data_IF_764136450305
#
_entry.id   IF_764136450305
#
_cell.length_a   1.000
_cell.length_b   1.000
_cell.length_c   1.000
_cell.angle_alpha   90.00
_cell.angle_beta   90.00
_cell.angle_gamma   90.00
#
_symmetry.space_group_name_H-M   'P 1'
#
loop_
_entity.id
_entity.type
_entity.pdbx_description
1 polymer ?
#
# COMPACT_ATOMS: atom_id res chain seq x y z
N UNK A 1 -0.34 -16.20 0.88
CA UNK A 1 -0.71 -14.86 -0.24
C UNK A 1 0.59 -15.14 -1.12
N UNK A 2 0.03 -15.54 -2.20
CA UNK A 2 1.47 -15.88 -3.54
C UNK A 2 2.25 -14.35 -4.07
N UNK A 3 1.57 -13.41 -3.17
CA UNK A 3 2.42 -12.52 -3.63
C UNK A 3 3.92 -12.04 -3.45
N UNK A 4 4.11 -12.53 -2.00
CA UNK A 4 4.68 -12.00 -0.33
C UNK A 4 5.55 -13.76 0.01
N UNK A 5 5.45 -14.64 -1.09
CA UNK A 5 5.35 -15.81 -0.81
C UNK A 5 7.55 -16.16 -0.63
N UNK A 6 7.74 -15.00 -1.72
CA UNK A 6 9.27 -14.72 -1.13
C UNK A 6 9.80 -13.48 -0.88
N UNK A 7 9.10 -12.54 0.05
CA UNK A 7 9.03 -11.69 0.48
C UNK A 7 9.82 -12.00 1.69
N UNK A 8 10.86 -11.01 2.14
CA UNK A 8 11.19 -10.89 3.46
C UNK A 8 10.15 -9.91 4.52
N UNK A 9 9.34 -10.34 5.57
CA UNK A 9 8.59 -10.05 5.92
C UNK A 9 9.17 -8.69 6.68
N UNK A 10 10.51 -8.61 7.64
CA UNK A 10 11.25 -7.43 8.28
C UNK A 10 10.97 -6.23 7.13
N UNK A 11 11.24 -6.44 6.24
CA UNK A 11 11.69 -5.73 5.02
C UNK A 11 10.31 -4.86 4.31
N UNK A 12 9.37 -6.20 4.57
CA UNK A 12 8.02 -5.65 3.78
C UNK A 12 7.29 -4.66 4.81
N UNK A 13 7.22 -4.87 6.00
CA UNK A 13 6.90 -3.81 7.30
C UNK A 13 7.48 -2.91 7.14
N UNK A 14 9.01 -2.53 6.82
CA UNK A 14 9.57 -1.27 6.81
C UNK A 14 9.08 -0.91 5.61
N UNK A 15 8.82 -1.48 4.47
CA UNK A 15 8.43 -0.42 3.56
C UNK A 15 7.28 -0.34 3.66
N UNK A 16 5.78 -0.54 4.24
CA UNK A 16 4.70 -0.28 4.85
C UNK A 16 5.20 1.19 5.78
N UNK A 17 5.55 0.85 6.14
CA UNK A 17 5.70 2.17 7.32
C UNK A 17 6.66 3.12 6.67
N UNK A 18 7.54 3.21 5.73
CA UNK A 18 7.52 4.12 4.41
C UNK A 18 6.57 4.78 3.82
N UNK A 19 6.03 3.85 3.15
CA UNK A 19 4.22 3.83 2.22
C UNK A 19 3.69 5.13 3.26
N UNK A 20 3.14 4.64 4.56
CA UNK A 20 2.48 5.01 5.41
C UNK A 20 2.32 6.33 6.04
N UNK A 21 4.13 6.57 5.99
CA UNK A 21 4.52 7.39 6.27
C UNK A 21 4.37 8.81 5.32
N UNK A 22 5.27 8.49 4.66
CA UNK A 22 4.79 9.28 2.64
C UNK A 22 3.10 9.53 2.54
N UNK A 23 2.60 8.64 2.39
CA UNK A 23 1.10 8.81 2.59
C UNK A 23 0.60 9.28 3.33
N UNK A 24 0.64 9.88 4.49
CA UNK A 24 -0.04 10.74 5.84
C UNK A 24 0.88 12.14 5.79
N UNK A 25 1.70 12.51 5.13
CA UNK A 25 2.64 13.67 4.70
C UNK A 25 3.75 13.80 5.56
N UNK A 26 4.55 13.08 6.25
CA UNK A 26 5.21 12.46 6.93
C UNK A 26 6.60 12.70 6.04
N UNK A 27 7.58 13.11 6.87
CA UNK A 27 9.20 12.81 5.72
C UNK A 27 9.00 11.96 4.69
N UNK A 28 9.22 12.28 3.59
CA UNK A 28 9.21 11.28 2.82
C UNK A 28 11.04 11.56 2.58
N UNK A 29 11.80 10.09 3.17
CA UNK A 29 13.04 9.87 2.18
C UNK A 29 12.99 8.30 1.43
N UNK A 30 11.96 8.06 0.90
CA UNK A 30 11.53 6.75 0.06
C UNK A 30 12.54 7.30 -1.25
N UNK A 31 13.62 6.17 -1.16
CA UNK A 31 14.67 6.58 -2.34
C UNK A 31 14.81 5.14 -3.38
N UNK A 32 13.66 4.34 -2.91
CA UNK A 32 13.71 2.81 -3.47
C UNK A 32 12.72 2.85 -5.19
N UNK A 33 12.37 1.98 -5.51
CA UNK A 33 11.87 1.82 -6.88
C UNK A 33 10.26 2.81 -6.78
N UNK A 34 10.03 3.83 -7.75
CA UNK A 34 8.52 3.96 -7.49
C UNK A 34 7.37 2.90 -7.91
N UNK A 35 6.52 3.28 -7.58
CA UNK A 35 5.53 2.18 -6.95
C UNK A 35 4.84 1.06 -8.26
N UNK A 36 5.33 1.99 -9.79
CA UNK A 36 5.47 1.33 -11.01
C UNK A 36 6.27 0.25 -11.08
N UNK A 37 7.35 0.78 -11.31
CA UNK A 37 8.64 -0.11 -11.06
C UNK A 37 8.54 -1.54 -10.32
N UNK A 38 7.81 -1.30 -8.81
CA UNK A 38 8.03 -2.04 -7.52
C UNK A 38 6.87 -3.57 -7.73
N UNK A 39 6.01 -2.75 -8.75
CA UNK A 39 5.11 -3.51 -8.66
C UNK A 39 4.69 -4.62 -10.31
N UNK A 40 5.36 -4.04 -11.24
CA UNK A 40 5.24 -4.19 -12.54
C UNK A 40 5.15 -5.74 -12.71
N UNK A 41 6.47 -6.40 -12.03
CA UNK A 41 6.77 -8.01 -12.06
C UNK A 41 5.31 -8.84 -11.27
N UNK A 42 4.40 -8.21 -10.50
CA UNK A 42 2.91 -8.98 -9.75
C UNK A 42 2.13 -8.57 -10.79
N UNK A 43 1.93 -6.98 -10.80
CA UNK A 43 0.94 -7.40 -12.46
C UNK A 43 1.19 -8.60 -13.71
N UNK A 44 2.50 -8.84 -14.08
CA UNK A 44 2.72 -9.78 -14.65
C UNK A 44 2.14 -11.33 -14.12
N UNK A 45 2.44 -11.38 -12.79
CA UNK A 45 1.46 -12.51 -12.02
C UNK A 45 0.31 -12.54 -11.30
N UNK A 46 -0.64 -11.23 -12.17
CA UNK A 46 -2.09 -11.39 -11.84
C UNK A 46 -2.22 -10.25 -10.82
N UNK A 47 -1.58 -9.22 -10.50
CA UNK A 47 -2.22 -8.44 -9.62
C UNK A 47 -3.09 -7.81 -10.59
N UNK A 48 -4.05 -7.22 -9.52
CA UNK A 48 -5.16 -6.66 -10.11
C UNK A 48 -5.96 -5.57 -9.23
N UNK A 49 -7.49 -5.18 -9.56
CA UNK A 49 -7.92 -4.32 -9.10
C UNK A 49 -8.36 -5.05 -7.58
N UNK A 50 -9.19 -6.30 -7.42
CA UNK A 50 -9.37 -6.60 -6.26
C UNK A 50 -8.26 -7.36 -5.21
N UNK A 51 -7.27 -7.01 -5.64
CA UNK A 51 -5.98 -7.66 -4.47
C UNK A 51 -5.87 -5.96 -4.14
N UNK A 52 -6.07 -5.01 -4.77
CA UNK A 52 -5.33 -3.41 -4.40
C UNK A 52 -6.77 -3.12 -3.31
N UNK A 53 -7.61 -3.76 -4.02
CA UNK A 53 -8.95 -3.35 -2.73
C UNK A 53 -9.00 -4.31 -1.14
N UNK A 54 -8.14 -5.36 -1.66
CA UNK A 54 -8.06 -6.01 -0.30
C UNK A 54 -6.96 -5.43 0.41
N UNK A 55 -6.15 -4.82 -0.27
CA UNK A 55 -5.14 -4.05 0.91
C UNK A 55 -5.58 -3.00 1.36
N UNK A 56 -6.64 -2.37 0.61
CA UNK A 56 -7.05 -0.80 0.96
C UNK A 56 -8.36 -1.24 2.40
N UNK A 57 -8.92 -2.46 2.13
CA UNK A 57 -9.76 -3.11 2.98
C UNK A 57 -9.09 -2.97 4.45
N UNK A 58 -7.83 -3.69 4.05
CA UNK A 58 -7.04 -4.10 5.71
C UNK A 58 -6.38 -2.90 6.15
N UNK A 59 -6.19 -2.03 5.73
CA UNK A 59 -5.79 -0.59 6.12
C UNK A 59 -7.03 -0.03 6.60
N UNK A 60 -7.77 -0.14 5.96
CA UNK A 60 -8.82 0.47 6.85
C UNK A 60 -9.67 -0.08 8.20
N UNK A 61 -9.76 -1.74 7.94
CA UNK A 61 -9.89 -2.64 9.54
C UNK A 61 -9.15 -1.97 10.30
N UNK A 62 -7.69 -1.93 10.00
CA UNK A 62 -6.54 -2.25 10.84
C UNK A 62 -7.09 -0.68 11.54
N UNK A 63 -7.17 0.44 11.03
CA UNK A 63 -6.94 1.69 11.77
C UNK A 63 -8.00 1.98 12.44
N UNK A 64 -9.73 1.46 11.88
CA UNK A 64 -10.90 1.12 12.98
C UNK A 64 -10.66 0.54 13.87
N UNK A 65 -9.83 -0.83 13.90
CA UNK A 65 -9.39 -1.71 15.25
C UNK A 65 -8.73 -0.45 16.58
N UNK A 66 -7.50 0.24 15.88
CA UNK A 66 -6.74 1.48 16.72
C UNK A 66 -7.78 2.24 16.97
N UNK A 67 -8.77 2.77 16.96
CA UNK A 67 -9.56 3.77 16.98
C UNK A 67 -9.60 4.54 16.41
N UNK A 68 -8.91 4.58 15.33
CA UNK A 68 -8.71 6.12 14.33
C UNK A 68 -10.24 6.63 14.23
N UNK A 69 -10.38 8.02 14.14
CA UNK A 69 -11.49 8.72 13.55
C UNK A 69 -11.56 8.41 12.25
N UNK A 70 -13.42 8.22 11.54
CA UNK A 70 -13.25 7.01 10.20
C UNK A 70 -13.37 8.66 9.57
N UNK A 71 -12.99 9.61 9.68
CA UNK A 71 -12.99 11.23 8.55
C UNK A 71 -11.05 10.93 8.43
N UNK A 72 -10.31 10.62 9.08
CA UNK A 72 -8.70 10.05 9.33
C UNK A 72 -8.68 8.39 8.19
N UNK A 73 -9.38 7.90 8.45
CA UNK A 73 -9.71 6.79 7.52
C UNK A 73 -10.34 6.81 6.11
N UNK A 74 -11.22 7.57 5.57
CA UNK A 74 -10.70 8.50 4.71
C UNK A 74 -10.43 8.85 3.73
N UNK A 75 -9.32 9.43 4.67
CA UNK A 75 -8.24 10.28 3.91
C UNK A 75 -6.94 9.38 3.89
N UNK A 76 -7.05 8.79 4.75
CA UNK A 76 -5.78 7.74 4.48
C UNK A 76 -6.42 6.21 3.13
N UNK A 77 -7.28 6.27 2.71
CA UNK A 77 -7.79 5.33 1.98
C UNK A 77 -7.34 6.18 0.48
N UNK A 78 -8.26 7.76 0.35
CA UNK A 78 -7.73 8.54 -0.88
C UNK A 78 -6.55 8.83 -1.27
N UNK A 79 -5.85 8.61 -0.02
CA UNK A 79 -4.58 8.66 -0.34
C UNK A 79 -3.83 7.31 -0.97
N UNK A 80 -4.10 6.15 -0.35
CA UNK A 80 -3.96 5.11 -0.77
C UNK A 80 -4.36 4.90 -2.37
N UNK A 81 -5.87 5.15 -2.42
CA UNK A 81 -6.12 4.92 -3.86
C UNK A 81 -5.61 5.67 -5.00
N UNK A 82 -4.73 6.95 -4.41
CA UNK A 82 -4.05 7.49 -5.53
C UNK A 82 -3.23 7.23 -6.44
N UNK A 83 -2.48 5.98 -5.67
CA UNK A 83 -1.87 5.02 -6.00
C UNK A 83 -2.16 4.01 -6.74
N UNK A 84 -3.48 3.55 -6.99
CA UNK A 84 -3.90 2.82 -7.51
C UNK A 84 -3.25 2.49 -9.14
N UNK A 85 -3.28 3.46 -10.19
CA UNK A 85 -2.84 3.59 -11.26
C UNK A 85 -1.51 3.17 -11.75
N UNK A 86 -0.39 3.28 -10.22
CA UNK A 86 1.26 3.09 -10.86
C UNK A 86 1.29 1.97 -10.08
N UNK A 87 0.30 1.26 -8.76
CA UNK A 87 0.90 -0.25 -8.67
C UNK A 87 0.01 -1.25 -9.18
N UNK A 88 -0.88 -0.77 -10.24
CA UNK A 88 -1.59 -1.80 -11.24
C UNK A 88 -0.94 -1.45 -12.87
N UNK A 89 -0.22 -0.39 -13.24
CA UNK A 89 0.36 -0.16 -13.88
C UNK A 89 -0.71 0.38 -15.32
N UNK A 90 -1.69 1.52 -15.00
CA UNK A 90 -2.23 1.82 -15.87
C UNK A 90 -2.35 3.15 -15.64
#
# INVERSE_FOLDING_TARGET
>A
NKFFENTDMAKQRNKQILFLTYAFGGPNNYDGKSMREGHAHLVEQGLNDSHFDAVVENLGATLKELNVPDELIGEAAAIAESTRADVLGK
#
